data_IF_617815698386
#
_entry.id   IF_617815698386
#
_cell.length_a   1.000
_cell.length_b   1.000
_cell.length_c   1.000
_cell.angle_alpha   90.00
_cell.angle_beta   90.00
_cell.angle_gamma   90.00
#
_symmetry.space_group_name_H-M   'P 1'
#
loop_
_entity.id
_entity.type
_entity.pdbx_description
1 polymer ?
#
# COMPACT_ATOMS: atom_id res chain seq x y z
N UNK A 1 0.72 32.12 1.13
CA UNK A 1 2.20 30.75 1.49
C UNK A 1 1.58 30.23 0.39
N UNK A 2 2.72 29.45 -0.61
CA UNK A 2 2.02 28.46 -1.30
C UNK A 2 1.27 26.81 -0.83
N UNK A 3 0.39 26.50 -1.02
CA UNK A 3 0.24 25.23 -0.46
C UNK A 3 1.11 23.78 -0.76
N UNK A 4 1.88 23.12 0.44
CA UNK A 4 2.06 21.51 0.56
C UNK A 4 1.28 20.89 0.37
N UNK A 5 1.86 19.98 -0.63
CA UNK A 5 0.81 18.65 -1.05
C UNK A 5 1.74 17.52 -0.71
N UNK A 6 1.37 16.63 0.35
CA UNK A 6 1.69 15.47 1.23
C UNK A 6 0.78 13.76 0.06
N UNK A 7 1.53 13.30 -0.61
CA UNK A 7 1.65 12.00 -0.94
C UNK A 7 1.68 10.95 -0.43
N UNK A 8 0.72 10.22 0.09
CA UNK A 8 0.65 9.18 1.05
C UNK A 8 0.63 7.52 0.13
N UNK A 9 2.02 6.87 -0.05
CA UNK A 9 1.12 5.49 0.32
C UNK A 9 0.28 5.00 0.85
N UNK A 10 -0.60 4.22 0.63
CA UNK A 10 -1.85 3.62 1.61
C UNK A 10 -1.21 2.32 2.47
N UNK A 11 -0.97 1.07 1.42
CA UNK A 11 -0.62 -0.61 1.93
C UNK A 11 0.86 -0.01 2.70
N UNK A 12 1.07 -0.93 3.73
CA UNK A 12 1.85 -1.00 4.95
C UNK A 12 2.31 0.58 5.07
N UNK A 13 1.81 1.94 4.78
CA UNK A 13 2.30 2.77 5.66
C UNK A 13 0.76 3.41 6.45
N UNK A 14 -0.63 3.44 5.92
CA UNK A 14 -1.42 3.90 7.03
C UNK A 14 -2.35 2.82 7.35
N UNK A 15 -2.68 1.59 6.18
CA UNK A 15 -3.58 0.76 6.07
C UNK A 15 -2.10 -1.20 6.80
N UNK A 16 -2.61 -1.71 7.67
CA UNK A 16 -1.53 -2.11 8.13
C UNK A 16 -1.96 -3.53 7.24
N UNK A 17 -1.16 -3.72 6.08
CA UNK A 17 -1.55 -4.72 4.96
C UNK A 17 -1.50 -6.32 5.65
N UNK A 18 -0.22 -6.54 6.31
CA UNK A 18 0.29 -7.66 7.18
C UNK A 18 -1.14 -8.10 7.61
N UNK A 19 -1.40 -7.48 9.17
CA UNK A 19 -2.78 -7.86 9.52
C UNK A 19 -4.06 -8.15 9.03
N UNK A 20 -4.49 -7.16 8.20
CA UNK A 20 -5.57 -6.83 7.34
C UNK A 20 -5.86 -8.16 6.19
N UNK A 21 -4.51 -8.61 6.04
CA UNK A 21 -4.48 -9.93 4.77
C UNK A 21 -4.84 -11.20 5.83
N UNK A 22 -3.48 -10.59 6.76
CA UNK A 22 -3.92 -12.16 7.18
C UNK A 22 -5.09 -12.79 8.07
N UNK A 23 -6.27 -11.39 8.43
CA UNK A 23 -7.29 -11.70 8.97
C UNK A 23 -8.64 -11.91 8.05
N UNK A 24 -8.22 -11.67 6.59
CA UNK A 24 -9.19 -11.87 5.81
C UNK A 24 -8.96 -13.69 5.06
N UNK A 25 -7.29 -14.03 4.83
CA UNK A 25 -7.15 -15.24 4.71
C UNK A 25 -7.75 -16.41 5.96
N UNK A 26 -7.60 -15.78 7.15
CA UNK A 26 -7.84 -16.52 8.36
C UNK A 26 -9.81 -17.00 8.27
N UNK A 27 -10.39 -16.18 8.07
CA UNK A 27 -11.62 -16.35 7.58
C UNK A 27 -12.02 -17.17 6.03
N UNK A 28 -11.31 -16.73 5.22
CA UNK A 28 -11.22 -17.65 4.12
C UNK A 28 -11.07 -19.31 3.85
N UNK A 29 -9.55 -19.34 4.84
CA UNK A 29 -9.04 -20.47 5.65
C UNK A 29 -10.29 -21.30 6.14
N UNK A 30 -11.03 -21.09 7.26
CA UNK A 30 -12.04 -21.80 7.84
C UNK A 30 -13.49 -21.83 7.12
N UNK A 31 -13.52 -21.13 6.63
CA UNK A 31 -15.10 -20.90 5.54
C UNK A 31 -15.01 -21.83 4.06
N UNK A 32 -13.77 -22.01 3.59
CA UNK A 32 -13.67 -22.85 2.37
C UNK A 32 -13.17 -24.05 3.38
N UNK A 33 -13.43 -24.31 4.01
CA UNK A 33 -12.60 -25.76 5.38
C UNK A 33 -11.43 -26.20 4.37
N UNK A 34 -10.38 -25.29 4.24
CA UNK A 34 -8.99 -25.62 4.29
C UNK A 34 -8.46 -26.03 5.60
N UNK A 35 -7.98 -25.91 6.41
CA UNK A 35 -8.11 -26.95 7.98
C UNK A 35 -8.16 -27.82 7.83
N UNK A 36 -8.95 -28.68 6.57
CA UNK A 36 -8.89 -30.30 6.91
C UNK A 36 -7.73 -30.72 5.53
N UNK A 37 -7.75 -30.23 4.90
CA UNK A 37 -6.56 -30.69 4.03
C UNK A 37 -5.16 -30.16 4.25
N UNK A 38 -4.75 -28.82 5.46
CA UNK A 38 -4.12 -28.00 5.59
C UNK A 38 -3.67 -28.04 7.07
N UNK A 39 -3.01 -28.44 8.02
CA UNK A 39 -2.91 -28.60 9.14
C UNK A 39 -2.65 -27.78 9.96
N UNK A 40 -1.94 -26.09 9.12
CA UNK A 40 -2.11 -24.99 9.90
C UNK A 40 -2.11 -23.70 9.05
N UNK A 41 -3.04 -23.19 9.37
CA UNK A 41 -3.36 -21.60 9.06
C UNK A 41 -1.79 -20.61 8.75
N UNK A 42 -0.73 -20.79 9.44
CA UNK A 42 0.56 -19.92 9.21
C UNK A 42 1.22 -20.58 8.50
N UNK A 43 1.52 -21.87 8.08
CA UNK A 43 2.19 -21.94 6.58
C UNK A 43 0.92 -21.84 5.78
N UNK A 44 0.11 -22.19 5.32
CA UNK A 44 -0.65 -21.73 4.18
C UNK A 44 -0.10 -19.99 4.07
N UNK A 45 -0.44 -19.18 5.31
CA UNK A 45 0.10 -17.86 5.23
C UNK A 45 1.08 -17.25 4.89
N UNK A 46 2.37 -18.26 5.03
CA UNK A 46 3.51 -18.32 4.89
C UNK A 46 3.69 -18.49 3.03
N UNK A 47 3.16 -19.41 2.70
CA UNK A 47 3.24 -19.90 0.61
C UNK A 47 2.68 -18.81 0.18
N UNK A 48 1.15 -18.30 0.93
CA UNK A 48 0.56 -17.32 0.27
C UNK A 48 1.58 -15.74 -0.16
N UNK A 49 2.09 -15.44 1.08
CA UNK A 49 2.79 -14.34 0.91
C UNK A 49 4.27 -14.50 0.33
N UNK A 50 5.11 -15.52 0.32
CA UNK A 50 6.07 -15.44 -0.55
C UNK A 50 5.18 -15.34 -2.05
N UNK A 51 4.44 -16.39 -2.49
CA UNK A 51 4.09 -15.86 -3.89
C UNK A 51 2.98 -15.03 -3.96
N UNK A 52 2.32 -14.15 -3.16
CA UNK A 52 1.82 -12.59 -3.31
C UNK A 52 3.23 -11.81 -3.53
N UNK A 53 3.96 -11.62 -3.03
CA UNK A 53 5.24 -11.13 -2.90
C UNK A 53 6.10 -11.08 -4.63
N UNK A 54 6.32 -12.48 -4.75
CA UNK A 54 6.93 -12.52 -6.76
C UNK A 54 6.02 -11.95 -7.97
N UNK A 55 4.79 -12.22 -7.63
CA UNK A 55 3.86 -12.14 -8.77
C UNK A 55 3.09 -10.70 -8.34
N UNK A 56 3.24 -9.80 -7.35
CA UNK A 56 3.36 -8.13 -7.35
C UNK A 56 4.56 -7.61 -7.97
N UNK A 57 5.42 -8.25 -8.05
CA UNK A 57 6.63 -7.80 -8.55
C UNK A 57 6.44 -7.77 -9.88
N UNK A 58 6.23 -8.87 -10.64
CA UNK A 58 5.70 -9.42 -12.15
C UNK A 58 4.66 -8.88 -12.35
N UNK A 59 3.96 -8.23 -11.95
CA UNK A 59 2.68 -7.44 -12.26
C UNK A 59 3.13 -6.14 -12.32
N UNK A 60 3.98 -5.54 -11.12
CA UNK A 60 4.59 -4.27 -11.62
C UNK A 60 5.54 -3.72 -12.55
N UNK A 61 6.30 -4.81 -13.19
CA UNK A 61 7.37 -5.31 -14.20
C UNK A 61 6.46 -5.36 -15.88
N UNK A 62 5.16 -5.20 -15.39
CA UNK A 62 4.41 -5.51 -16.67
C UNK A 62 4.45 -6.95 -17.26
N UNK A 63 4.96 -8.05 -16.54
CA UNK A 63 4.70 -9.23 -16.75
C UNK A 63 3.85 -10.28 -16.80
N UNK A 64 2.48 -9.95 -16.09
CA UNK A 64 1.41 -10.36 -15.89
C UNK A 64 0.30 -9.47 -15.84
N UNK A 65 -0.72 -9.95 -15.87
CA UNK A 65 -2.37 -9.01 -15.54
C UNK A 65 -3.01 -9.42 -14.73
N UNK A 66 -3.51 -8.30 -13.89
CA UNK A 66 -4.30 -8.26 -12.93
C UNK A 66 -5.27 -9.09 -12.44
N UNK A 67 -5.93 -10.07 -13.44
CA UNK A 67 -6.74 -11.15 -13.52
C UNK A 67 -5.71 -12.62 -12.47
N UNK A 68 -4.62 -12.37 -13.81
CA UNK A 68 -3.78 -13.02 -13.44
C UNK A 68 -2.86 -13.23 -12.16
N UNK A 69 -2.70 -12.57 -11.85
CA UNK A 69 -2.04 -11.99 -10.02
C UNK A 69 -3.33 -12.40 -8.94
N UNK A 70 -4.39 -11.89 -9.28
CA UNK A 70 -5.72 -12.36 -8.32
C UNK A 70 -5.53 -13.86 -8.03
N UNK A 71 -5.30 -14.92 -9.40
CA UNK A 71 -5.90 -16.01 -8.94
C UNK A 71 -4.79 -16.90 -9.21
N UNK A 72 -3.60 -16.72 -9.18
CA UNK A 72 -2.38 -17.42 -9.05
C UNK A 72 -1.74 -17.00 -8.08
N UNK A 73 -1.79 -16.19 -7.35
CA UNK A 73 -1.06 -16.12 -5.72
C UNK A 73 -1.92 -17.11 -4.84
N UNK A 74 -2.82 -17.44 -4.85
CA UNK A 74 -3.87 -18.55 -4.71
C UNK A 74 -3.60 -20.26 -5.24
N UNK A 75 -3.42 -20.00 -6.31
CA UNK A 75 -3.31 -21.39 -7.06
C UNK A 75 -1.61 -22.02 -6.79
N UNK A 76 -0.70 -21.12 -7.06
CA UNK A 76 0.91 -21.04 -6.32
C UNK A 76 0.75 -21.66 -5.03
N UNK A 77 0.04 -20.80 -4.00
CA UNK A 77 0.34 -21.67 -2.17
C UNK A 77 -0.34 -23.02 -1.84
N UNK A 78 -1.63 -22.97 -2.56
CA UNK A 78 -2.38 -24.44 -2.73
C UNK A 78 -1.67 -25.36 -3.60
N UNK A 79 -0.59 -25.44 -4.31
CA UNK A 79 -0.24 -26.22 -4.85
C UNK A 79 1.02 -26.88 -4.42
N UNK A 80 1.44 -26.25 -2.94
CA UNK A 80 2.24 -26.46 -2.15
C UNK A 80 1.60 -27.14 -1.36
N UNK A 81 0.50 -27.24 -0.74
CA UNK A 81 -0.35 -28.74 0.10
C UNK A 81 -0.90 -29.90 -1.16
N UNK A 82 -0.62 -29.62 -2.66
CA UNK A 82 -1.29 -30.91 -3.55
C UNK A 82 -2.53 -30.86 -3.65
N UNK A 83 -3.36 -28.94 -3.81
CA UNK A 83 -4.32 -28.25 -3.49
C UNK A 83 -4.36 -27.55 -5.14
N UNK A 84 -5.25 -28.32 -5.93
CA UNK A 84 -5.17 -28.10 -7.53
C UNK A 84 -6.53 -27.94 -8.11
N UNK A 85 -7.42 -27.85 -7.21
CA UNK A 85 -9.21 -27.58 -7.09
C UNK A 85 -9.41 -25.93 -7.91
N UNK A 86 -9.80 -25.66 -8.94
CA UNK A 86 -9.70 -24.54 -9.68
C UNK A 86 -11.28 -23.76 -8.93
N UNK A 87 -12.24 -24.50 -8.24
CA UNK A 87 -13.21 -23.69 -7.45
C UNK A 87 -13.05 -23.40 -6.24
N UNK A 88 -11.91 -24.31 -5.95
CA UNK A 88 -11.26 -23.17 -4.30
C UNK A 88 -10.72 -22.26 -4.39
N UNK A 89 -9.50 -22.34 -5.90
CA UNK A 89 -8.83 -20.81 -6.06
C UNK A 89 -9.64 -19.96 -6.62
N UNK A 90 -10.94 -20.39 -7.34
CA UNK A 90 -11.75 -19.11 -7.67
C UNK A 90 -12.30 -18.41 -6.47
N UNK A 91 -12.76 -19.10 -5.53
CA UNK A 91 -13.50 -19.04 -4.21
C UNK A 91 -12.13 -18.10 -3.68
N UNK A 92 -11.23 -18.66 -3.41
CA UNK A 92 -10.11 -17.84 -2.60
C UNK A 92 -9.75 -16.40 -3.26
N UNK A 93 -10.00 -16.28 -4.39
CA UNK A 93 -9.79 -15.03 -4.90
C UNK A 93 -10.66 -14.22 -5.20
N UNK A 94 -11.81 -14.31 -5.24
CA UNK A 94 -12.90 -13.20 -4.99
C UNK A 94 -13.12 -13.15 -3.81
N UNK A 95 -13.26 -14.43 -2.48
CA UNK A 95 -13.70 -13.82 -1.38
C UNK A 95 -12.15 -12.94 -0.60
N UNK A 96 -11.33 -13.14 -1.20
CA UNK A 96 -10.15 -12.43 -0.35
C UNK A 96 -10.31 -10.81 -1.39
N UNK A 97 -10.86 -10.92 -2.34
CA UNK A 97 -11.14 -9.12 -3.03
C UNK A 97 -11.87 -8.80 -2.24
N UNK A 98 -13.11 -9.36 -1.67
CA UNK A 98 -14.13 -8.78 -0.94
C UNK A 98 -14.06 -8.57 -0.06
N UNK A 99 -13.56 -9.44 1.05
CA UNK A 99 -12.91 -9.36 2.74
C UNK A 99 -11.38 -8.78 3.32
N UNK A 100 -10.47 -8.59 2.31
CA UNK A 100 -9.77 -7.92 2.54
C UNK A 100 -9.92 -6.57 2.42
N UNK A 101 -10.21 -5.66 1.65
CA UNK A 101 -10.42 -4.41 1.55
C UNK A 101 -11.35 -3.68 2.75
N UNK A 102 -12.42 -4.34 3.43
CA UNK A 102 -13.26 -3.97 4.51
C UNK A 102 -12.65 -4.46 5.82
N UNK A 103 -11.42 -4.32 5.87
CA UNK A 103 -10.83 -4.58 6.89
C UNK A 103 -10.34 -3.19 7.80
N UNK A 104 -10.15 -3.34 8.63
CA UNK A 104 -9.81 -1.67 8.93
C UNK A 104 -8.71 -1.35 10.46
N UNK A 105 -7.39 -2.06 10.39
CA UNK A 105 -6.52 -2.08 11.04
C UNK A 105 -5.38 -1.09 10.12
N UNK A 106 -4.86 -0.42 11.05
CA UNK A 106 -4.39 0.72 10.58
C UNK A 106 -3.09 0.89 11.54
N UNK A 107 -2.25 1.07 10.91
CA UNK A 107 -0.78 1.79 11.55
C UNK A 107 -1.47 2.52 13.27
N UNK A 108 -0.69 2.15 13.94
CA UNK A 108 -0.80 3.55 14.79
C UNK A 108 -0.14 5.11 14.63
N UNK A 109 -1.51 5.60 15.40
CA UNK A 109 -1.77 7.22 14.94
C UNK A 109 -2.37 7.67 13.35
N UNK A 110 -2.37 6.95 12.66
CA UNK A 110 -2.45 7.11 11.13
C UNK A 110 -3.35 7.76 10.48
N UNK A 111 -4.72 7.48 11.22
CA UNK A 111 -5.54 8.90 11.50
C UNK A 111 -5.47 9.86 12.09
N UNK A 112 -5.22 9.70 13.15
CA UNK A 112 -4.87 11.13 14.17
C UNK A 112 -4.17 11.88 13.34
N UNK A 113 -2.80 11.05 12.94
CA UNK A 113 -1.78 12.17 12.01
C UNK A 113 -2.42 13.07 10.77
N UNK A 114 -3.24 11.86 9.96
CA UNK A 114 -4.04 12.70 8.74
C UNK A 114 -4.56 13.60 8.90
N UNK A 115 -5.86 13.54 10.18
CA UNK A 115 -6.50 14.40 11.09
C UNK A 115 -5.86 16.01 11.21
N UNK A 116 -4.52 15.88 11.70
CA UNK A 116 -3.87 16.76 12.10
C UNK A 116 -3.16 17.80 11.28
N UNK A 117 -2.55 16.63 9.98
CA UNK A 117 -1.98 17.31 9.10
C UNK A 117 -3.44 18.21 7.97
N UNK A 118 -4.56 17.70 7.71
CA UNK A 118 -5.09 18.44 6.82
C UNK A 118 -6.06 19.77 8.39
N UNK A 119 -5.86 19.81 9.35
CA UNK A 119 -5.98 21.22 10.34
C UNK A 119 -5.07 21.90 9.98
N UNK A 120 -3.52 21.58 9.99
CA UNK A 120 -2.74 22.40 9.87
C UNK A 120 -2.49 23.09 8.03
N UNK A 121 -3.56 22.51 6.94
CA UNK A 121 -3.76 23.18 5.96
C UNK A 121 -2.90 22.63 4.95
N UNK A 122 -2.40 21.71 5.15
CA UNK A 122 -1.84 20.85 4.54
C UNK A 122 -2.53 19.77 3.19
N UNK A 123 -2.92 19.71 1.55
CA UNK A 123 -3.33 19.35 1.37
C UNK A 123 -2.84 17.56 0.62
N UNK A 124 -3.84 17.19 1.25
CA UNK A 124 -3.32 15.52 1.14
C UNK A 124 -3.97 14.67 0.15
N UNK A 125 -3.11 13.92 -0.57
CA UNK A 125 -3.02 12.64 -1.73
C UNK A 125 -2.61 11.50 -1.58
N UNK A 126 -2.80 10.50 -2.52
CA UNK A 126 -3.01 9.12 -2.00
C UNK A 126 -2.20 8.89 -3.42
N UNK A 127 -0.98 7.65 -3.39
CA UNK A 127 -0.36 7.19 -4.68
C UNK A 127 -0.21 5.70 -4.27
N UNK A 128 -0.80 5.09 -4.80
CA UNK A 128 -0.83 3.69 -4.38
C UNK A 128 -0.44 2.44 -6.26
N UNK A 129 0.07 1.46 -6.05
CA UNK A 129 0.03 0.58 -6.87
C UNK A 129 -0.98 -0.38 -6.53
N UNK A 130 -1.53 -0.41 -5.58
CA UNK A 130 -3.20 -1.23 -5.55
C UNK A 130 -4.15 -1.04 -6.54
N UNK A 131 -5.17 -1.40 -6.92
CA UNK A 131 -6.18 -1.34 -7.59
C UNK A 131 -7.03 -0.83 -7.13
N UNK A 132 -7.52 -0.22 -7.96
CA UNK A 132 -9.24 1.42 -7.66
C UNK A 132 -10.23 0.79 -6.55
N UNK A 133 -10.70 -0.25 -7.28
CA UNK A 133 -11.55 -0.34 -6.55
C UNK A 133 -11.49 -0.94 -5.35
N UNK A 134 -10.28 -1.62 -5.11
CA UNK A 134 -9.88 -2.23 -3.78
C UNK A 134 -9.41 -1.30 -2.55
N UNK A 135 -8.72 0.29 -3.28
CA UNK A 135 -8.27 0.95 -2.08
C UNK A 135 -9.55 1.70 -1.96
N UNK A 136 -10.74 2.16 -2.88
CA UNK A 136 -11.07 2.97 -2.40
C UNK A 136 -12.24 2.67 -1.31
N UNK A 137 -12.87 1.23 -1.46
CA UNK A 137 -12.77 0.59 -0.23
C UNK A 137 -12.67 0.68 0.98
N UNK A 138 -11.56 0.58 1.08
CA UNK A 138 -10.07 0.59 1.65
C UNK A 138 -10.39 1.67 2.55
N UNK A 139 -9.89 3.12 1.89
CA UNK A 139 -10.25 4.57 2.55
C UNK A 139 -11.66 4.63 3.14
N UNK A 140 -12.34 4.08 2.51
CA UNK A 140 -14.17 4.20 3.10
C UNK A 140 -14.59 3.55 3.76
N UNK A 141 -13.48 2.72 4.56
CA UNK A 141 -14.12 1.80 5.62
C UNK A 141 -12.93 2.18 6.72
N UNK A 142 -11.50 3.02 6.66
CA UNK A 142 -10.91 3.36 7.42
C UNK A 142 -11.20 4.61 8.15
N UNK A 143 -12.22 5.35 7.33
CA UNK A 143 -12.25 6.65 7.29
C UNK A 143 -11.25 8.17 7.00
N UNK A 144 -10.58 7.53 6.01
CA UNK A 144 -9.41 8.36 5.31
C UNK A 144 -10.16 9.31 4.36
N UNK A 145 -11.36 8.43 3.55
CA UNK A 145 -11.60 9.38 2.51
C UNK A 145 -12.29 10.61 2.63
N UNK A 146 -12.67 11.58 3.80
CA UNK A 146 -12.89 12.52 3.81
C UNK A 146 -11.77 13.66 3.78
N UNK A 147 -10.15 12.84 4.36
CA UNK A 147 -9.31 14.18 4.30
C UNK A 147 -8.45 13.89 2.79
N UNK A 148 -8.83 12.48 1.92
CA UNK A 148 -7.44 13.01 0.95
C UNK A 148 -8.40 14.02 -0.31
N UNK A 149 -7.70 14.33 -1.27
CA UNK A 149 -8.60 14.98 -2.48
C UNK A 149 -8.61 14.06 -3.36
N UNK A 150 -7.30 13.76 -3.56
CA UNK A 150 -7.04 12.79 -4.59
C UNK A 150 -6.66 11.35 -4.24
N UNK A 151 -6.97 10.23 -4.98
CA UNK A 151 -6.66 8.77 -4.99
C UNK A 151 -6.23 8.43 -6.32
N UNK A 152 -4.57 8.20 -6.48
CA UNK A 152 -4.13 8.15 -8.11
C UNK A 152 -3.63 6.55 -7.79
N UNK A 153 -4.35 5.88 -8.85
CA UNK A 153 -4.03 4.33 -8.81
C UNK A 153 -2.78 4.01 -9.95
N UNK A 154 -1.85 3.32 -9.62
CA UNK A 154 -1.24 3.08 -11.25
C UNK A 154 -2.09 2.55 -12.18
N UNK A 155 -2.84 1.68 -12.28
CA UNK A 155 -3.97 0.97 -13.10
C UNK A 155 -4.76 2.58 -13.71
N UNK A 156 -4.88 4.03 -13.36
CA UNK A 156 -5.08 4.82 -14.09
C UNK A 156 -4.66 5.60 -15.32
N UNK A 157 -2.89 5.53 -15.43
CA UNK A 157 -2.42 5.58 -16.22
C UNK A 157 -1.10 4.19 -17.19
N UNK A 158 -1.61 3.47 -16.07
CA UNK A 158 -0.28 1.88 -16.82
C UNK A 158 0.69 2.01 -15.90
N UNK A 159 1.25 2.67 -15.06
CA UNK A 159 2.54 2.72 -14.74
C UNK A 159 2.02 2.77 -13.67
N UNK A 160 3.33 1.42 -12.72
CA UNK A 160 3.38 1.60 -11.31
C UNK A 160 4.50 2.66 -11.02
N UNK A 161 4.62 2.86 -9.37
CA UNK A 161 5.74 3.27 -8.61
C UNK A 161 6.52 2.27 -8.62
N UNK A 162 8.16 2.44 -9.50
CA UNK A 162 8.59 4.31 -9.15
C UNK A 162 8.47 4.60 -10.21
N UNK A 163 7.89 4.41 -11.50
CA UNK A 163 8.01 4.83 -12.72
C UNK A 163 7.42 6.96 -12.17
N UNK A 164 8.28 7.70 -13.04
CA UNK A 164 8.63 8.78 -12.73
C UNK A 164 7.00 9.52 -13.45
N UNK A 165 6.35 9.03 -14.27
CA UNK A 165 4.89 9.35 -14.83
C UNK A 165 3.95 9.01 -13.89
N UNK A 166 4.01 8.50 -13.06
CA UNK A 166 3.01 8.18 -11.81
C UNK A 166 3.16 9.37 -11.34
N UNK A 167 4.17 9.93 -10.68
CA UNK A 167 4.26 11.25 -9.93
C UNK A 167 4.53 12.32 -10.36
N UNK A 168 4.60 12.32 -11.59
CA UNK A 168 4.13 13.46 -12.34
C UNK A 168 2.67 14.03 -12.74
N UNK A 169 2.09 12.70 -13.58
CA UNK A 169 0.73 12.65 -13.26
C UNK A 169 0.34 12.65 -11.71
N UNK A 170 0.60 12.42 -10.52
CA UNK A 170 -0.13 12.94 -9.08
C UNK A 170 0.19 14.34 -9.52
N UNK A 171 1.34 15.19 -9.51
CA UNK A 171 1.56 16.17 -9.14
C UNK A 171 0.48 17.29 -10.39
N UNK A 172 0.17 17.15 -11.46
CA UNK A 172 -0.80 17.59 -11.87
C UNK A 172 -1.67 17.46 -11.85
N UNK A 173 -2.92 16.31 -11.23
CA UNK A 173 -3.52 16.18 -10.60
C UNK A 173 -3.75 16.99 -9.42
N UNK A 174 -2.95 17.40 -8.46
CA UNK A 174 -2.87 18.04 -7.22
C UNK A 174 -2.65 19.75 -7.56
N UNK A 175 -2.36 19.72 -9.05
CA UNK A 175 -1.77 21.29 -9.40
C UNK A 175 -0.79 21.65 -8.73
N UNK A 176 0.22 21.04 -8.32
CA UNK A 176 1.42 21.57 -7.53
C UNK A 176 2.83 20.97 -8.27
N UNK A 177 4.30 21.66 -8.02
CA UNK A 177 5.42 21.30 -8.21
C UNK A 177 5.77 20.07 -6.95
N UNK A 178 6.99 19.55 -7.87
CA UNK A 178 8.01 19.36 -6.72
C UNK A 178 8.45 19.39 -5.39
N UNK A 179 9.04 20.54 -5.62
CA UNK A 179 9.32 21.10 -4.38
C UNK A 179 8.15 21.39 -3.35
N UNK A 180 6.86 21.66 -3.93
CA UNK A 180 5.46 22.01 -2.71
C UNK A 180 5.83 20.29 -2.43
N UNK A 181 5.73 19.48 -2.71
CA UNK A 181 5.20 18.23 -2.75
C UNK A 181 6.69 17.22 -1.79
N UNK A 182 5.97 16.04 -0.83
CA UNK A 182 6.53 15.11 0.15
C UNK A 182 5.65 14.11 -0.47
N UNK A 183 6.32 12.82 -0.64
CA UNK A 183 5.98 11.37 -0.41
C UNK A 183 6.47 11.12 0.72
N UNK A 184 5.00 9.87 1.51
CA UNK A 184 5.25 9.15 2.00
C UNK A 184 5.23 7.80 2.06
N UNK A 185 5.99 7.10 2.59
CA UNK A 185 5.84 5.75 2.41
C UNK A 185 6.88 4.86 2.37
N UNK A 186 6.21 3.87 2.28
CA UNK A 186 6.96 2.38 3.65
C UNK A 186 8.10 1.70 2.15
N UNK A 187 7.85 1.73 1.31
CA UNK A 187 8.74 1.24 0.37
C UNK A 187 10.13 2.42 -0.52
N UNK A 188 11.28 1.54 0.48
CA UNK A 188 12.33 2.91 -0.26
C UNK A 188 12.91 2.94 -1.65
N UNK A 189 12.56 1.67 -2.53
CA UNK A 189 12.67 1.55 -3.76
C UNK A 189 11.79 2.50 -4.86
N UNK A 190 10.37 1.93 -4.35
CA UNK A 190 9.10 2.17 -4.50
C UNK A 190 8.17 3.80 -4.48
N UNK A 191 8.76 4.00 -3.31
CA UNK A 191 8.15 5.16 -3.02
C UNK A 191 9.28 6.90 -2.86
N UNK A 192 10.43 6.18 -2.09
CA UNK A 192 11.48 7.00 -1.71
C UNK A 192 11.87 7.26 -3.01
N UNK A 193 12.84 6.24 -3.06
CA UNK A 193 13.61 7.06 -4.78
C UNK A 193 12.70 7.15 -5.75
N UNK A 194 11.79 6.49 -5.96
CA UNK A 194 10.81 6.80 -7.14
C UNK A 194 10.81 8.24 -7.05
N UNK A 195 9.92 8.93 -5.98
CA UNK A 195 9.72 10.61 -5.68
C UNK A 195 11.17 11.25 -5.58
N UNK A 196 12.05 11.10 -5.11
CA UNK A 196 13.38 11.41 -5.17
C UNK A 196 13.54 11.68 -6.56
N UNK A 197 13.63 10.75 -7.34
CA UNK A 197 14.06 11.17 -8.78
C UNK A 197 13.15 11.75 -9.64
N UNK A 198 12.05 12.53 -9.12
CA UNK A 198 11.26 13.72 -9.93
C UNK A 198 11.36 14.93 -9.02
N UNK A 199 12.12 14.79 -7.88
CA UNK A 199 12.44 16.40 -7.17
C UNK A 199 11.26 16.39 -5.88
N UNK A 200 10.84 15.41 -5.59
CA UNK A 200 9.67 15.92 -4.63
C UNK A 200 10.27 15.28 -3.09
N UNK A 201 10.31 16.18 -2.20
CA UNK A 201 10.86 15.62 -1.23
C UNK A 201 9.89 14.21 -0.75
N UNK A 202 10.52 13.59 0.61
CA UNK A 202 10.30 12.24 0.58
C UNK A 202 10.50 12.28 2.37
N UNK A 203 9.68 11.43 2.95
CA UNK A 203 9.30 10.61 4.51
C UNK A 203 9.59 9.45 4.18
N UNK A 204 10.80 8.76 4.72
CA UNK A 204 10.77 6.89 4.36
C UNK A 204 9.70 6.83 5.72
N UNK A 205 8.36 5.92 5.84
CA UNK A 205 8.38 4.96 7.07
C UNK A 205 8.43 3.81 7.27
N UNK A 206 9.37 3.55 8.33
CA UNK A 206 9.97 2.25 8.61
C UNK A 206 9.76 1.71 10.04
N UNK A 207 8.66 1.62 10.52
CA UNK A 207 8.54 1.10 11.78
C UNK A 207 9.23 -0.12 12.36
N UNK A 208 9.55 -1.15 11.94
CA UNK A 208 10.26 -2.58 12.10
C UNK A 208 11.72 -2.37 11.73
N UNK A 209 12.50 -1.09 11.21
CA UNK A 209 13.82 -0.74 10.99
C UNK A 209 14.15 -1.65 10.00
N UNK A 210 13.92 -2.15 9.32
CA UNK A 210 14.68 -2.84 8.23
C UNK A 210 15.10 -2.32 7.59
N UNK A 211 15.71 -1.03 7.42
CA UNK A 211 17.04 -0.49 6.79
C UNK A 211 18.10 0.07 7.94
N UNK A 212 19.51 -0.57 7.76
CA UNK A 212 20.44 -0.17 8.29
C UNK A 212 20.96 1.15 7.73
N UNK A 213 20.47 1.59 6.21
CA UNK A 213 21.59 2.81 5.88
C UNK A 213 21.27 4.20 6.44
N UNK A 214 22.47 4.36 7.18
CA UNK A 214 22.46 5.53 8.07
C UNK A 214 22.60 6.92 6.85
N UNK A 215 22.56 7.38 5.97
CA UNK A 215 22.25 8.36 4.96
C UNK A 215 20.76 8.62 4.40
N UNK A 216 19.46 8.11 4.73
CA UNK A 216 18.46 8.99 4.97
C UNK A 216 17.91 9.46 5.78
N UNK A 217 17.67 10.43 5.73
CA UNK A 217 17.32 12.16 6.49
C UNK A 217 16.21 12.40 6.97
N UNK A 218 15.31 11.56 6.35
CA UNK A 218 13.85 11.34 6.84
C UNK A 218 13.03 10.51 6.70
N UNK A 219 13.92 9.78 7.90
CA UNK A 219 13.53 8.04 8.25
C UNK A 219 12.60 7.87 9.76
N UNK A 220 11.42 7.40 9.54
CA UNK A 220 10.19 7.97 10.72
C UNK A 220 9.92 6.06 10.91
N UNK A 221 9.32 6.35 12.37
CA UNK A 221 9.13 4.67 12.87
C UNK A 221 7.55 5.22 13.77
N UNK A 222 7.31 6.12 13.61
CA UNK A 222 5.69 6.44 13.66
C UNK A 222 5.05 7.65 12.95
N UNK A 223 4.41 7.72 12.35
CA UNK A 223 3.31 8.81 11.93
C UNK A 223 3.20 9.82 12.23
N UNK A 224 3.16 10.14 13.64
CA UNK A 224 2.83 10.74 14.32
C UNK A 224 4.58 11.92 14.39
N UNK A 225 5.13 11.88 14.14
CA UNK A 225 7.01 12.21 13.61
C UNK A 225 6.22 13.14 12.33
N UNK A 226 5.82 12.92 11.87
CA UNK A 226 5.71 13.59 10.22
C UNK A 226 5.64 15.51 10.17
N UNK A 227 4.05 15.86 11.50
CA UNK A 227 4.39 17.26 11.29
C UNK A 227 5.39 18.05 12.09
N UNK A 228 5.89 17.49 12.92
CA UNK A 228 7.04 17.76 13.42
C UNK A 228 8.20 18.06 12.22
N UNK A 229 8.64 16.78 11.41
CA UNK A 229 9.48 16.96 10.32
C UNK A 229 9.32 17.98 9.53
N UNK A 230 7.73 17.71 8.65
CA UNK A 230 7.31 19.10 7.56
C UNK A 230 8.15 20.39 7.58
N UNK A 231 8.33 21.02 9.00
CA UNK A 231 8.86 22.12 8.41
C UNK A 231 10.36 22.35 8.46
N UNK A 232 11.26 21.24 8.23
CA UNK A 232 12.19 21.11 8.67
C UNK A 232 12.97 20.74 7.12
N UNK A 233 12.55 19.42 6.34
CA UNK A 233 11.49 19.26 5.20
C UNK A 233 12.17 20.53 3.60
N UNK A 234 10.96 21.23 4.36
CA UNK A 234 10.69 22.05 3.65
C UNK A 234 11.41 23.40 3.51
N UNK A 235 12.03 23.43 4.29
CA UNK A 235 13.09 24.69 4.69
C UNK A 235 14.49 24.42 3.80
N UNK A 236 15.01 23.20 3.48
CA UNK A 236 16.04 22.87 2.45
C UNK A 236 16.03 22.66 1.42
#
# INVERSE_FOLDING_TARGET
MSKIHLFFDLDRTLWDFEKNSEIALHILFHDLKLHLDIDDFHTFHTEYKEHNTVLWKLYGEGKMTKEVLRSDRFRKALASFGIHDETIIGRLSDGYVELSPIQTAMFPNALETVQELKQEGYQLHMITNGFREVQTVKIENCGLAPYFQELICSEDIGKNKPDKDIFHHAMRLANCTATQSVMIGDDYEVDILGANAVGMHTIHFDPEQHFQDANEEWRIRDLKQIPELLPWILKG
#
